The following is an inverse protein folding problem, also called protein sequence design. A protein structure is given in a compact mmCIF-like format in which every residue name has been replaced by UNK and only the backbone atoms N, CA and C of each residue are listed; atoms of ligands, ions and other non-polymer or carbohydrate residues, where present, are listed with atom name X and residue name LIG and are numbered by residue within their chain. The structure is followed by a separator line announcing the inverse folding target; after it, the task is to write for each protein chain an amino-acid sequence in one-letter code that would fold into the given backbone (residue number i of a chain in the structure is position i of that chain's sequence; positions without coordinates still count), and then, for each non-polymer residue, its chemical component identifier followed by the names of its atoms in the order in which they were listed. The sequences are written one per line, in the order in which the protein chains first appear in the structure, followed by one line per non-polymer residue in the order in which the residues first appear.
data_IF_096467618825
#
_entry.id   IF_096467618825
#
_cell.length_a   1.000
_cell.length_b   1.000
_cell.length_c   1.000
_cell.angle_alpha   90.00
_cell.angle_beta   90.00
_cell.angle_gamma   90.00
#
_symmetry.space_group_name_H-M   'P 1'
#
loop_
_entity.id
_entity.type
_entity.pdbx_description
1 polymer ?
#
# COMPACT_ATOMS: atom_id res chain seq x y z
N UNK A 1 -53.15 -6.32 13.25
CA UNK A 1 -52.28 -6.73 14.74
C UNK A 1 -51.21 -8.21 13.93
N UNK A 2 -50.18 -7.67 13.22
CA UNK A 2 -49.48 -9.06 12.31
C UNK A 2 -48.94 -10.18 13.65
N UNK A 3 -49.56 -11.38 13.36
CA UNK A 3 -49.01 -12.11 13.77
C UNK A 3 -47.47 -12.60 14.02
N UNK A 4 -46.55 -12.77 14.77
CA UNK A 4 -44.91 -13.17 15.03
C UNK A 4 -44.88 -14.53 15.09
N UNK A 5 -44.90 -15.34 14.01
CA UNK A 5 -44.15 -17.00 13.64
C UNK A 5 -43.14 -17.33 14.66
N UNK A 6 -43.02 -18.37 15.83
CA UNK A 6 -42.29 -18.78 16.44
C UNK A 6 -40.83 -19.11 15.42
N UNK A 7 -39.85 -19.24 15.81
CA UNK A 7 -38.48 -19.50 15.05
C UNK A 7 -38.07 -20.82 16.04
N UNK A 8 -38.00 -21.70 15.68
CA UNK A 8 -37.44 -23.17 16.02
C UNK A 8 -35.61 -22.80 16.05
N UNK A 9 -35.62 -22.76 17.11
CA UNK A 9 -33.93 -23.02 17.35
C UNK A 9 -33.80 -24.81 17.66
N UNK A 10 -33.15 -25.09 16.53
CA UNK A 10 -32.89 -26.99 16.60
C UNK A 10 -32.07 -26.89 17.67
N UNK A 11 -31.85 -26.89 18.60
CA UNK A 11 -30.91 -27.59 19.82
C UNK A 11 -31.15 -29.05 19.93
N UNK A 12 -29.54 -29.57 19.34
CA UNK A 12 -29.28 -31.06 20.13
C UNK A 12 -29.59 -31.84 20.81
N UNK A 13 -31.06 -32.80 20.66
CA UNK A 13 -31.53 -33.24 21.97
C UNK A 13 -30.87 -34.71 21.53
N UNK A 14 -29.63 -34.89 22.18
CA UNK A 14 -29.19 -36.80 22.28
C UNK A 14 -28.27 -36.42 22.82
N UNK A 15 -27.58 -35.85 24.27
CA UNK A 15 -26.30 -36.04 25.00
C UNK A 15 -27.06 -36.07 26.22
N UNK A 16 -26.42 -37.62 26.60
CA UNK A 16 -26.43 -38.15 28.04
C UNK A 16 -26.39 -37.16 29.27
N UNK A 17 -26.51 -37.45 30.40
CA UNK A 17 -26.08 -36.47 31.73
C UNK A 17 -24.94 -36.17 32.02
N UNK A 18 -24.31 -36.93 31.84
CA UNK A 18 -22.79 -37.11 32.21
C UNK A 18 -21.74 -36.41 31.52
N UNK A 19 -22.46 -36.11 30.07
CA UNK A 19 -21.54 -34.79 29.15
C UNK A 19 -20.82 -34.01 29.81
N UNK A 20 -21.86 -33.34 30.59
CA UNK A 20 -22.01 -31.94 30.46
C UNK A 20 -21.06 -30.85 31.55
N UNK A 21 -20.42 -32.09 32.36
CA UNK A 21 -19.78 -31.58 33.74
C UNK A 21 -18.06 -30.92 33.25
N UNK A 22 -17.34 -31.06 31.61
CA UNK A 22 -16.27 -30.80 31.49
C UNK A 22 -16.01 -30.19 30.12
N UNK A 23 -17.12 -29.72 29.53
CA UNK A 23 -16.84 -28.99 28.25
C UNK A 23 -16.40 -27.03 28.71
N UNK A 24 -16.05 -26.67 29.25
CA UNK A 24 -14.65 -25.40 30.24
C UNK A 24 -13.66 -26.14 30.37
N UNK A 25 -12.85 -26.41 29.99
CA UNK A 25 -11.25 -26.59 29.97
C UNK A 25 -10.73 -25.49 28.98
N UNK A 26 -10.66 -24.78 29.46
CA UNK A 26 -9.12 -23.88 28.55
C UNK A 26 -8.48 -24.24 27.65
N UNK A 27 -8.59 -23.83 25.89
CA UNK A 27 -7.67 -23.56 25.29
C UNK A 27 -6.10 -22.48 25.94
N UNK A 28 -5.42 -23.69 25.99
CA UNK A 28 -3.85 -23.10 26.09
C UNK A 28 -2.90 -22.78 24.82
N UNK A 29 -2.96 -21.53 24.69
CA UNK A 29 -2.28 -21.31 23.48
C UNK A 29 -0.83 -22.25 23.70
N UNK A 30 -0.27 -22.60 21.84
CA UNK A 30 1.06 -23.45 21.69
C UNK A 30 2.25 -22.28 22.03
N UNK A 31 2.86 -22.10 22.39
CA UNK A 31 4.11 -21.24 21.76
C UNK A 31 4.84 -22.29 20.97
N UNK A 32 5.43 -21.78 19.83
CA UNK A 32 6.24 -22.01 19.22
C UNK A 32 8.03 -22.63 20.08
N UNK A 33 8.11 -23.50 19.53
CA UNK A 33 9.89 -23.77 18.91
C UNK A 33 10.02 -25.19 18.75
N UNK A 34 11.06 -25.50 17.88
CA UNK A 34 12.08 -25.53 17.38
C UNK A 34 12.82 -26.71 17.86
N UNK A 35 13.68 -27.72 16.99
CA UNK A 35 15.29 -28.61 17.32
C UNK A 35 15.14 -29.52 17.64
N UNK A 36 14.69 -30.86 17.24
CA UNK A 36 15.38 -31.98 17.46
C UNK A 36 16.11 -32.63 19.11
N UNK A 37 15.96 -34.01 18.86
CA UNK A 37 16.63 -34.95 19.22
C UNK A 37 16.11 -36.41 19.34
N UNK A 38 16.40 -37.48 18.63
CA UNK A 38 16.08 -38.60 18.89
C UNK A 38 15.64 -39.25 19.80
N UNK A 39 14.25 -40.26 20.00
CA UNK A 39 14.28 -41.80 20.90
C UNK A 39 12.92 -42.07 20.28
N UNK A 40 13.46 -43.58 19.74
CA UNK A 40 12.66 -44.39 18.74
C UNK A 40 11.53 -44.79 20.51
N UNK A 41 10.41 -45.37 20.49
CA UNK A 41 9.90 -46.40 21.12
C UNK A 41 8.22 -46.36 20.66
N UNK A 42 8.03 -47.07 20.37
CA UNK A 42 6.16 -47.91 20.55
C UNK A 42 4.93 -47.60 20.02
N UNK A 43 4.74 -47.98 18.58
CA UNK A 43 3.85 -48.77 17.89
C UNK A 43 2.89 -48.11 18.88
N UNK A 44 1.89 -47.15 19.23
CA UNK A 44 0.48 -47.60 20.01
C UNK A 44 -0.45 -46.95 18.81
N UNK A 45 -1.33 -48.01 18.67
CA UNK A 45 -2.12 -47.86 17.19
C UNK A 45 -3.16 -46.73 17.47
N UNK A 46 -3.21 -45.56 17.22
CA UNK A 46 -4.30 -44.52 17.14
C UNK A 46 -5.18 -44.84 15.93
N UNK A 47 -6.45 -44.70 16.35
CA UNK A 47 -7.87 -45.19 15.57
C UNK A 47 -7.70 -44.28 14.06
N UNK A 48 -8.13 -44.85 12.97
CA UNK A 48 -7.93 -44.04 11.78
C UNK A 48 -9.02 -43.22 11.95
N UNK A 49 -8.59 -41.89 11.70
CA UNK A 49 -9.87 -40.89 11.78
C UNK A 49 -10.68 -40.51 10.69
N UNK A 50 -11.98 -41.04 10.64
CA UNK A 50 -12.84 -41.81 9.72
C UNK A 50 -12.82 -40.48 8.68
N UNK A 51 -11.99 -40.77 7.53
CA UNK A 51 -12.50 -40.10 6.03
C UNK A 51 -13.91 -39.68 6.09
N UNK A 52 -13.95 -37.87 6.02
CA UNK A 52 -15.45 -37.79 5.47
C UNK A 52 -15.00 -38.00 4.41
N UNK A 53 -16.09 -38.76 3.57
CA UNK A 53 -16.86 -38.95 2.25
C UNK A 53 -16.95 -37.66 1.72
N UNK A 54 -16.27 -36.96 1.12
CA UNK A 54 -16.42 -35.94 0.31
C UNK A 54 -17.55 -36.20 -0.70
N UNK A 55 -18.59 -35.45 -0.29
CA UNK A 55 -19.73 -35.46 -1.39
C UNK A 55 -19.65 -34.51 -2.72
N UNK A 56 -19.22 -35.46 -3.76
CA UNK A 56 -19.23 -35.10 -5.26
C UNK A 56 -20.02 -33.60 -5.24
N UNK A 57 -19.36 -32.54 -5.32
CA UNK A 57 -20.24 -31.30 -5.97
C UNK A 57 -20.76 -31.12 -7.16
N UNK A 58 -21.69 -31.51 -7.72
CA UNK A 58 -22.38 -31.36 -9.18
C UNK A 58 -22.11 -30.14 -9.52
N UNK A 59 -21.21 -29.89 -10.99
CA UNK A 59 -20.64 -28.89 -11.59
C UNK A 59 -21.49 -27.96 -12.22
N UNK A 60 -21.51 -26.76 -11.86
CA UNK A 60 -22.45 -25.79 -13.22
C UNK A 60 -22.13 -25.91 -14.51
N UNK A 61 -23.41 -25.76 -15.21
CA UNK A 61 -23.54 -25.80 -16.83
C UNK A 61 -21.75 -24.90 -17.31
N UNK A 62 -21.07 -24.17 -17.04
CA UNK A 62 -19.97 -23.23 -17.47
C UNK A 62 -18.71 -23.76 -16.59
N UNK A 63 -19.04 -25.08 -15.75
CA UNK A 63 -17.70 -25.37 -15.26
C UNK A 63 -17.75 -26.59 -15.45
N UNK A 64 -18.30 -26.74 -16.42
CA UNK A 64 -18.45 -28.34 -17.37
C UNK A 64 -17.59 -28.08 -18.30
N UNK A 65 -17.42 -26.45 -19.02
CA UNK A 65 -17.32 -26.29 -20.55
C UNK A 65 -15.80 -26.80 -20.13
N UNK A 66 -14.79 -27.00 -21.98
CA UNK A 66 -13.89 -27.05 -22.29
C UNK A 66 -12.37 -25.75 -21.42
N UNK A 67 -11.77 -25.93 -21.04
CA UNK A 67 -10.99 -24.84 -20.57
C UNK A 67 -10.64 -23.78 -21.63
N UNK A 68 -10.33 -24.34 -23.23
CA UNK A 68 -10.12 -23.22 -24.01
C UNK A 68 -11.40 -22.44 -24.50
N UNK A 69 -12.84 -22.57 -24.09
CA UNK A 69 -13.82 -21.76 -24.17
C UNK A 69 -13.75 -21.38 -23.20
N UNK A 70 -13.49 -21.20 -21.72
CA UNK A 70 -13.44 -20.92 -20.71
C UNK A 70 -12.20 -19.91 -20.68
N UNK A 71 -11.36 -20.04 -21.19
CA UNK A 71 -10.20 -18.85 -21.22
C UNK A 71 -10.61 -18.20 -22.39
N UNK A 72 -11.14 -18.23 -23.60
CA UNK A 72 -11.47 -17.33 -24.62
C UNK A 72 -13.23 -16.34 -23.98
N UNK A 73 -13.62 -16.70 -23.38
CA UNK A 73 -14.97 -16.46 -22.22
C UNK A 73 -14.20 -15.24 -21.48
N UNK A 74 -13.41 -15.75 -20.50
CA UNK A 74 -12.72 -15.19 -19.56
C UNK A 74 -11.94 -13.93 -20.28
N UNK A 75 -11.22 -14.10 -21.55
CA UNK A 75 -10.59 -12.97 -22.33
C UNK A 75 -11.34 -11.81 -22.51
N UNK A 76 -12.10 -12.23 -23.62
CA UNK A 76 -13.39 -11.58 -23.89
C UNK A 76 -14.29 -10.29 -22.97
N UNK A 77 -14.58 -11.23 -21.98
CA UNK A 77 -15.28 -10.75 -20.69
C UNK A 77 -14.71 -9.64 -19.76
N UNK A 78 -13.44 -9.72 -19.82
CA UNK A 78 -12.98 -8.77 -19.12
C UNK A 78 -12.87 -8.90 -17.31
N UNK A 79 -13.71 -9.96 -17.40
CA UNK A 79 -14.34 -10.00 -16.03
C UNK A 79 -13.78 -10.75 -14.83
N UNK A 80 -12.52 -10.50 -14.24
CA UNK A 80 -11.85 -11.13 -13.14
C UNK A 80 -12.85 -11.73 -11.96
N UNK A 81 -14.17 -11.70 -12.05
CA UNK A 81 -15.31 -12.09 -10.99
C UNK A 81 -15.41 -13.43 -11.44
N UNK A 82 -15.10 -13.88 -12.65
CA UNK A 82 -15.49 -15.51 -13.18
C UNK A 82 -14.77 -16.30 -12.79
N UNK A 83 -13.16 -16.19 -12.78
CA UNK A 83 -12.31 -17.08 -11.81
C UNK A 83 -12.46 -17.12 -10.07
N UNK A 84 -13.20 -16.56 -9.48
CA UNK A 84 -13.21 -16.26 -8.43
C UNK A 84 -15.07 -16.70 -7.64
N UNK A 85 -15.92 -17.02 -8.63
CA UNK A 85 -16.67 -17.60 -8.78
C UNK A 85 -16.79 -19.03 -8.42
N UNK A 86 -16.09 -19.84 -8.65
CA UNK A 86 -15.92 -20.87 -7.96
C UNK A 86 -14.57 -21.37 -8.26
N UNK A 87 -14.09 -22.69 -7.98
CA UNK A 87 -12.47 -23.23 -7.58
C UNK A 87 -12.27 -23.88 -8.55
N UNK A 88 -13.67 -24.53 -9.41
CA UNK A 88 -13.32 -25.55 -10.69
C UNK A 88 -12.72 -24.20 -11.96
N UNK A 89 -13.37 -23.03 -11.55
CA UNK A 89 -12.96 -22.34 -12.77
C UNK A 89 -11.68 -21.28 -12.23
N UNK A 90 -11.66 -21.44 -11.38
CA UNK A 90 -10.33 -20.85 -11.04
C UNK A 90 -9.26 -21.99 -11.00
N UNK A 91 -9.17 -23.09 -11.11
CA UNK A 91 -8.36 -23.75 -11.81
C UNK A 91 -8.14 -24.16 -12.75
N UNK A 92 -9.20 -23.98 -13.51
CA UNK A 92 -9.18 -23.73 -14.96
C UNK A 92 -8.85 -22.51 -15.89
N UNK A 93 -8.59 -20.94 -15.29
CA UNK A 93 -8.61 -19.96 -16.01
C UNK A 93 -7.12 -19.70 -15.13
N UNK A 94 -6.12 -20.21 -14.08
CA UNK A 94 -5.33 -19.74 -13.32
C UNK A 94 -4.42 -19.77 -14.12
N UNK A 95 -4.20 -20.15 -15.89
CA UNK A 95 -2.79 -20.23 -16.02
C UNK A 95 -1.90 -18.75 -16.45
N UNK A 96 -0.47 -18.97 -16.15
CA UNK A 96 0.42 -17.52 -16.49
C UNK A 96 0.02 -17.29 -17.76
N UNK A 97 -0.36 -17.70 -18.77
CA UNK A 97 -0.37 -16.94 -20.25
C UNK A 97 -1.98 -16.15 -20.12
N UNK A 98 -3.03 -16.95 -19.51
CA UNK A 98 -4.33 -16.09 -19.44
C UNK A 98 -3.92 -15.28 -19.09
N UNK A 99 -3.25 -15.06 -17.31
CA UNK A 99 -3.15 -13.75 -16.77
C UNK A 99 -2.20 -12.47 -17.25
N UNK A 100 -1.43 -13.08 -18.25
CA UNK A 100 -0.53 -12.03 -18.86
C UNK A 100 -1.35 -11.33 -19.81
N UNK A 101 -2.17 -12.11 -20.97
CA UNK A 101 -3.11 -11.90 -21.83
C UNK A 101 -4.02 -10.64 -21.30
N UNK A 102 -4.58 -11.27 -20.34
CA UNK A 102 -5.79 -10.50 -19.66
C UNK A 102 -4.66 -9.09 -18.73
N UNK A 103 -3.93 -8.96 -18.43
CA UNK A 103 -2.92 -8.08 -17.26
C UNK A 103 -2.96 -7.24 -18.99
N UNK A 104 -2.38 -7.06 -19.79
CA UNK A 104 -2.16 -6.80 -20.95
C UNK A 104 -3.61 -6.05 -21.86
N UNK A 105 -4.64 -6.82 -21.90
CA UNK A 105 -6.11 -5.98 -22.31
C UNK A 105 -5.91 -5.14 -21.09
N UNK A 106 -6.36 -5.61 -19.88
CA UNK A 106 -6.93 -4.51 -19.10
C UNK A 106 -6.03 -3.00 -18.13
N UNK A 107 -4.41 -3.06 -18.66
CA UNK A 107 -4.08 -2.21 -18.65
C UNK A 107 -3.18 -1.27 -19.59
N UNK A 108 -3.95 -1.60 -20.77
CA UNK A 108 -3.56 -1.57 -21.93
C UNK A 108 -4.16 -0.07 -22.49
N UNK A 109 -5.59 0.61 -21.84
CA UNK A 109 -6.19 1.47 -22.45
C UNK A 109 -5.15 2.74 -20.89
N UNK A 110 -4.61 2.10 -20.12
CA UNK A 110 -4.18 3.45 -19.20
C UNK A 110 -2.17 3.36 -19.64
N UNK A 111 -2.00 2.96 -20.17
CA UNK A 111 -0.52 3.01 -20.90
C UNK A 111 -0.12 3.65 -22.68
N UNK A 112 0.69 4.61 -22.63
CA UNK A 112 0.73 5.30 -23.60
C UNK A 112 0.17 6.90 -23.48
N UNK A 113 0.86 7.70 -24.29
CA UNK A 113 0.57 9.17 -24.59
C UNK A 113 -0.75 8.73 -25.52
N UNK A 114 -1.90 8.30 -25.52
CA UNK A 114 -3.00 9.02 -26.27
C UNK A 114 -3.61 10.02 -25.95
N UNK A 115 -3.71 11.26 -26.46
CA UNK A 115 -4.49 12.52 -26.53
C UNK A 115 -5.85 12.03 -26.01
N UNK A 116 -6.39 12.41 -25.05
CA UNK A 116 -7.77 13.08 -24.54
C UNK A 116 -8.96 12.11 -25.14
N UNK A 117 -8.88 10.52 -24.99
CA UNK A 117 -9.66 9.66 -25.16
C UNK A 117 -10.58 9.22 -23.78
N UNK A 118 -11.20 10.28 -23.37
CA UNK A 118 -11.42 10.19 -21.47
C UNK A 118 -11.07 8.84 -20.85
N UNK A 119 -9.84 8.42 -20.58
CA UNK A 119 -9.86 7.48 -19.62
C UNK A 119 -11.06 6.76 -18.47
N UNK A 120 -11.43 6.06 -19.25
CA UNK A 120 -13.16 5.89 -18.45
C UNK A 120 -12.45 4.67 -17.49
N UNK A 121 -13.61 5.57 -16.27
CA UNK A 121 -13.84 5.72 -14.90
C UNK A 121 -14.14 3.89 -14.80
N UNK A 122 -14.40 3.44 -15.69
CA UNK A 122 -14.60 1.71 -15.87
C UNK A 122 -12.99 1.32 -15.52
N UNK A 123 -12.42 1.74 -16.96
CA UNK A 123 -11.45 1.04 -17.24
C UNK A 123 -9.98 1.33 -15.64
N UNK A 124 -10.00 2.35 -15.51
CA UNK A 124 -9.54 2.71 -14.31
C UNK A 124 -9.64 2.14 -13.33
N UNK A 125 -10.82 1.43 -12.90
CA UNK A 125 -11.53 0.66 -11.29
C UNK A 125 -11.17 -0.47 -12.22
N UNK A 126 -11.25 -1.27 -13.32
CA UNK A 126 -10.90 -2.51 -13.52
C UNK A 126 -9.06 -2.86 -13.60
N UNK A 127 -8.72 -1.96 -13.74
CA UNK A 127 -7.14 -1.74 -13.29
C UNK A 127 -6.77 -1.72 -12.32
N UNK A 128 -6.82 -0.63 -11.25
CA UNK A 128 -6.75 -0.79 -9.80
C UNK A 128 -6.84 -2.31 -9.30
N UNK A 129 -8.48 -2.59 -9.92
CA UNK A 129 -8.75 -3.85 -9.03
C UNK A 129 -7.93 -5.31 -9.37
N UNK A 130 -6.94 -4.78 -10.43
CA UNK A 130 -6.47 -6.13 -11.12
C UNK A 130 -4.80 -6.11 -10.97
N UNK A 131 -4.56 -4.99 -10.28
CA UNK A 131 -3.56 -4.53 -9.33
C UNK A 131 -3.41 -5.25 -8.27
N UNK A 132 -5.04 -5.05 -7.64
CA UNK A 132 -5.15 -5.46 -6.19
C UNK A 132 -5.35 -6.96 -6.26
N UNK A 133 -5.53 -7.69 -7.16
CA UNK A 133 -5.52 -9.25 -7.33
C UNK A 133 -4.40 -9.86 -6.47
N UNK A 134 -4.66 -10.61 -5.64
CA UNK A 134 -3.62 -11.50 -4.97
C UNK A 134 -2.33 -12.28 -5.74
N UNK A 135 -2.75 -12.65 -7.62
CA UNK A 135 -1.87 -13.11 -8.45
C UNK A 135 -0.88 -12.55 -8.74
N UNK A 136 -1.44 -11.06 -8.31
CA UNK A 136 -0.57 -9.57 -9.27
C UNK A 136 0.37 -9.71 -7.83
N UNK A 137 1.94 -10.39 -8.50
CA UNK A 137 2.96 -9.96 -7.20
C UNK A 137 4.07 -9.52 -8.28
N UNK A 138 5.32 -8.95 -7.76
CA UNK A 138 6.54 -8.07 -8.17
C UNK A 138 6.90 -9.13 -9.18
N UNK A 139 7.17 -10.50 -8.86
CA UNK A 139 8.06 -10.94 -9.88
C UNK A 139 6.94 -11.79 -11.12
N UNK A 140 5.62 -11.89 -10.94
CA UNK A 140 4.50 -11.52 -11.97
C UNK A 140 4.84 -10.10 -13.11
N UNK A 141 4.81 -9.03 -12.22
CA UNK A 141 4.70 -7.60 -13.14
C UNK A 141 5.71 -7.97 -13.55
N UNK A 142 7.32 -8.02 -13.17
CA UNK A 142 8.46 -8.37 -13.86
C UNK A 142 8.33 -9.22 -15.11
N UNK A 143 8.02 -10.22 -14.98
CA UNK A 143 7.68 -11.12 -15.96
C UNK A 143 6.90 -10.47 -16.83
N UNK A 144 5.70 -9.84 -16.96
CA UNK A 144 4.43 -9.40 -17.95
C UNK A 144 5.26 -8.05 -18.40
N UNK A 145 6.56 -7.41 -17.67
CA UNK A 145 6.90 -6.06 -18.37
C UNK A 145 7.81 -6.59 -18.96
N UNK A 146 8.77 -7.31 -18.48
CA UNK A 146 9.57 -8.40 -19.95
C UNK A 146 9.34 -9.00 -20.91
N UNK A 147 8.08 -9.57 -21.05
CA UNK A 147 7.51 -10.09 -22.07
C UNK A 147 7.10 -9.08 -23.25
N UNK A 148 6.57 -7.85 -22.94
CA UNK A 148 5.62 -6.51 -23.19
C UNK A 148 6.72 -6.10 -23.95
N UNK A 149 8.18 -5.70 -23.82
CA UNK A 149 9.24 -5.26 -23.67
C UNK A 149 9.93 -5.32 -25.20
N UNK A 150 9.26 -6.47 -26.37
CA UNK A 150 9.73 -7.43 -27.46
C UNK A 150 10.77 -8.25 -27.75
N UNK A 151 11.66 -8.12 -26.14
CA UNK A 151 12.64 -8.78 -25.94
C UNK A 151 12.64 -10.24 -25.72
N UNK A 152 11.92 -10.86 -26.47
CA UNK A 152 11.38 -12.49 -26.67
C UNK A 152 12.44 -13.38 -26.42
N UNK A 153 14.10 -13.08 -26.46
CA UNK A 153 15.14 -13.33 -26.55
C UNK A 153 16.12 -13.12 -25.37
N UNK A 154 16.01 -12.22 -24.89
CA UNK A 154 16.66 -11.87 -23.16
C UNK A 154 16.40 -12.77 -21.98
N UNK A 155 16.43 -13.92 -22.46
CA UNK A 155 16.31 -15.02 -20.90
C UNK A 155 17.05 -14.33 -19.91
N UNK A 156 16.31 -14.42 -18.83
CA UNK A 156 16.69 -14.20 -17.68
C UNK A 156 17.82 -13.56 -16.99
N UNK A 157 18.62 -12.59 -17.55
CA UNK A 157 19.19 -11.93 -17.51
C UNK A 157 18.70 -10.66 -16.12
N UNK A 158 19.20 -10.79 -15.07
CA UNK A 158 19.21 -10.08 -13.76
C UNK A 158 19.31 -8.56 -14.19
N UNK A 159 17.96 -8.24 -15.06
CA UNK A 159 17.23 -7.18 -15.02
C UNK A 159 17.83 -6.56 -13.35
N UNK A 160 18.47 -5.29 -13.30
CA UNK A 160 18.37 -4.14 -12.56
C UNK A 160 17.17 -3.67 -12.30
N UNK A 161 16.71 -3.31 -10.53
CA UNK A 161 15.34 -2.70 -10.58
C UNK A 161 15.43 -0.88 -11.80
N UNK A 162 16.27 -0.43 -11.84
CA UNK A 162 16.53 0.82 -12.97
C UNK A 162 16.31 0.41 -14.38
N UNK A 163 16.45 -1.33 -14.71
CA UNK A 163 15.94 -1.34 -16.16
C UNK A 163 14.35 -1.83 -16.07
N UNK A 164 13.76 -2.67 -15.36
CA UNK A 164 12.58 -2.10 -15.02
C UNK A 164 11.49 -0.75 -14.72
N UNK A 165 12.27 -0.32 -13.80
CA UNK A 165 11.67 1.41 -14.19
C UNK A 165 11.92 2.16 -15.31
N UNK A 166 12.96 1.91 -16.37
CA UNK A 166 12.94 2.76 -18.12
C UNK A 166 11.88 1.98 -18.73
N UNK A 167 11.95 0.31 -18.54
CA UNK A 167 10.79 0.16 -19.25
C UNK A 167 9.41 0.13 -18.83
N UNK A 168 9.10 0.50 -17.62
CA UNK A 168 7.51 0.77 -17.03
C UNK A 168 7.28 2.22 -17.65
N UNK A 169 8.44 3.20 -17.72
CA UNK A 169 8.45 4.42 -18.03
C UNK A 169 8.13 4.79 -19.53
N UNK A 170 8.77 3.43 -20.14
CA UNK A 170 8.94 3.84 -21.86
C UNK A 170 7.14 3.37 -22.14
N UNK A 171 6.11 2.97 -21.03
CA UNK A 171 4.91 2.25 -21.33
C UNK A 171 4.25 3.46 -20.71
N UNK A 172 4.58 4.76 -20.50
CA UNK A 172 3.88 5.94 -19.84
C UNK A 172 2.36 5.93 -19.27
N UNK A 173 2.80 4.79 -17.80
CA UNK A 173 1.23 4.56 -17.72
C UNK A 173 0.19 6.27 -16.77
N UNK A 174 -0.99 6.13 -16.70
CA UNK A 174 -1.84 6.60 -16.34
C UNK A 174 -1.06 7.40 -14.93
N UNK A 175 -1.40 8.63 -15.07
CA UNK A 175 -1.52 9.17 -13.20
C UNK A 175 -2.60 8.82 -12.48
N UNK A 176 -3.70 7.91 -12.84
CA UNK A 176 -4.44 7.88 -12.31
C UNK A 176 -4.95 6.13 -11.91
N UNK A 177 -3.63 5.23 -12.26
CA UNK A 177 -3.37 3.94 -12.03
C UNK A 177 -3.36 4.12 -10.43
N UNK A 178 -3.78 3.21 -9.27
CA UNK A 178 -3.57 3.49 -8.01
C UNK A 178 -2.77 2.23 -7.99
N UNK A 179 -1.27 2.38 -7.10
CA UNK A 179 -0.68 1.39 -6.56
C UNK A 179 -1.43 0.62 -5.63
N UNK A 180 -0.98 -1.21 -5.71
CA UNK A 180 -2.02 -1.88 -4.83
C UNK A 180 -1.64 -1.86 -3.41
N UNK A 181 -2.42 -1.68 -3.02
CA UNK A 181 -2.84 -1.45 -1.23
C UNK A 181 -1.99 -2.55 -0.21
N UNK A 182 -1.26 -3.66 -0.63
CA UNK A 182 -0.37 -4.42 -0.27
C UNK A 182 0.87 -3.61 -0.23
N UNK A 183 0.86 -3.09 -0.96
CA UNK A 183 1.90 -2.55 -1.40
C UNK A 183 2.66 -1.49 -0.17
N UNK A 184 1.58 -0.31 -0.26
CA UNK A 184 1.55 0.48 0.74
C UNK A 184 1.84 0.36 2.15
N UNK A 185 2.43 -0.54 2.85
CA UNK A 185 2.14 -1.17 3.85
C UNK A 185 3.55 -2.00 4.43
N UNK A 186 4.63 -1.80 5.52
CA UNK A 186 5.32 -3.35 5.90
C UNK A 186 5.30 -4.71 5.50
N UNK A 187 6.63 -5.48 5.53
CA UNK A 187 7.97 -4.85 6.01
C UNK A 187 7.71 -4.36 4.71
N UNK A 188 9.43 -3.26 5.15
CA UNK A 188 9.84 -3.13 3.96
C UNK A 188 11.35 -3.49 3.61
N UNK A 189 11.14 -4.74 2.63
CA UNK A 189 11.88 -5.96 1.78
C UNK A 189 12.27 -5.10 0.46
N UNK A 190 13.52 -5.17 0.12
CA UNK A 190 14.10 -4.45 -1.19
C UNK A 190 13.21 -4.66 -2.78
N UNK A 191 12.59 -5.86 -2.74
CA UNK A 191 11.90 -6.00 -3.92
C UNK A 191 10.01 -5.35 -3.87
N UNK A 192 9.90 -4.71 -2.26
CA UNK A 192 8.85 -3.49 -2.40
C UNK A 192 9.10 -2.51 -2.56
N UNK A 193 10.37 -2.08 -1.86
CA UNK A 193 10.92 -0.88 -2.23
C UNK A 193 10.81 -0.48 -4.22
N UNK A 194 11.28 -1.64 -4.56
CA UNK A 194 11.55 -1.35 -5.68
C UNK A 194 10.48 -1.37 -6.40
N UNK A 195 9.27 -2.14 -6.52
CA UNK A 195 7.81 -2.45 -6.97
C UNK A 195 7.32 -0.91 -6.61
N UNK A 196 7.61 -0.05 -5.24
CA UNK A 196 7.00 0.87 -5.28
C UNK A 196 7.40 1.96 -6.00
N UNK A 197 8.69 1.80 -5.90
CA UNK A 197 9.65 2.95 -6.76
C UNK A 197 9.02 2.58 -8.10
N UNK A 198 8.59 1.83 -8.66
CA UNK A 198 7.82 1.75 -10.28
C UNK A 198 6.52 2.30 -9.86
N UNK A 199 5.99 1.98 -9.13
CA UNK A 199 4.25 2.48 -9.00
C UNK A 199 4.70 4.33 -8.43
N UNK A 200 5.42 4.64 -8.21
CA UNK A 200 5.47 6.43 -7.71
C UNK A 200 5.94 6.64 -8.77
N UNK A 201 6.35 6.37 -10.43
CA UNK A 201 6.98 7.01 -11.71
C UNK A 201 5.98 8.52 -11.44
N UNK A 202 4.39 7.96 -11.91
CA UNK A 202 3.31 8.92 -12.35
C UNK A 202 3.63 10.17 -11.45
N UNK A 203 4.16 10.26 -9.94
CA UNK A 203 3.90 10.63 -8.66
C UNK A 203 2.26 10.88 -8.34
N UNK A 204 1.60 9.85 -8.29
CA UNK A 204 -0.40 10.42 -7.73
C UNK A 204 -0.82 10.67 -6.74
N UNK A 205 -1.42 11.94 -6.87
CA UNK A 205 -2.03 12.38 -5.41
C UNK A 205 -2.22 11.41 -5.06
N UNK A 206 -2.25 10.34 -3.99
CA UNK A 206 -3.36 9.01 -3.26
C UNK A 206 -4.26 9.91 -2.51
N UNK A 207 -3.92 11.13 -1.90
CA UNK A 207 -5.29 11.12 -0.82
C UNK A 207 -5.95 12.06 -1.70
N UNK A 208 -6.15 12.78 -2.80
CA UNK A 208 -7.40 13.10 -3.58
C UNK A 208 -7.62 12.22 -4.61
N UNK A 209 -6.95 11.18 -4.92
CA UNK A 209 -7.55 10.02 -5.92
C UNK A 209 -8.20 9.39 -4.99
N UNK A 210 -8.05 8.87 -4.17
CA UNK A 210 -8.55 7.95 -3.23
C UNK A 210 -8.33 7.81 -1.88
N UNK A 211 -9.28 8.13 -0.90
CA UNK A 211 -9.37 8.42 0.36
C UNK A 211 -8.61 6.80 1.35
N UNK A 212 -9.20 5.83 0.86
CA UNK A 212 -8.65 4.61 1.71
C UNK A 212 -7.09 4.53 0.93
N UNK A 213 -6.58 4.86 0.58
CA UNK A 213 -5.07 4.91 -0.48
C UNK A 213 -4.29 6.26 0.55
N UNK A 214 -5.12 7.13 0.58
CA UNK A 214 -4.33 8.56 1.36
C UNK A 214 -3.32 7.58 2.73
N UNK A 215 -4.95 6.96 3.09
CA UNK A 215 -5.11 6.35 4.81
C UNK A 215 -3.72 5.19 5.16
N UNK A 216 -3.44 4.75 3.61
CA UNK A 216 -2.82 3.32 3.68
C UNK A 216 -1.26 4.04 3.45
N UNK A 217 -1.22 5.16 2.37
CA UNK A 217 -0.03 5.25 2.74
C UNK A 217 0.49 6.38 3.80
N UNK A 218 -0.11 7.16 4.61
CA UNK A 218 0.03 7.21 5.81
C UNK A 218 0.38 6.07 6.70
N UNK A 219 -0.22 5.46 6.72
CA UNK A 219 0.16 4.00 7.81
C UNK A 219 1.08 3.42 7.23
N UNK A 220 1.56 3.31 5.68
CA UNK A 220 2.81 2.85 5.67
C UNK A 220 3.90 3.65 6.04
N UNK A 221 3.78 4.87 5.70
CA UNK A 221 4.90 6.03 6.57
C UNK A 221 4.84 6.03 7.41
N UNK A 222 3.93 5.59 8.89
CA UNK A 222 4.51 5.40 10.03
C UNK A 222 5.22 4.16 10.37
N UNK A 223 4.88 3.27 9.87
CA UNK A 223 5.23 1.67 9.55
C UNK A 223 7.10 1.88 8.93
N UNK A 224 7.54 2.52 7.57
CA UNK A 224 8.65 3.05 6.84
C UNK A 224 9.50 3.53 8.50
N UNK A 225 9.09 4.50 9.20
CA UNK A 225 10.03 5.40 10.26
C UNK A 225 9.89 4.27 11.33
N UNK A 226 9.33 3.58 11.42
CA UNK A 226 9.46 2.96 12.80
C UNK A 226 10.59 1.96 12.34
N UNK A 227 10.90 1.28 10.63
CA UNK A 227 11.40 0.47 10.31
C UNK A 227 13.23 1.06 9.82
N UNK A 228 13.09 1.85 10.67
CA UNK A 228 13.84 3.23 9.60
C UNK A 228 14.42 3.13 8.31
N UNK A 229 13.33 2.78 7.66
CA UNK A 229 13.70 2.04 6.27
C UNK A 229 13.28 3.76 4.66
N UNK A 230 14.61 4.49 4.75
CA UNK A 230 15.41 5.26 4.05
C UNK A 230 14.35 5.50 2.15
N UNK A 231 14.87 4.44 2.17
CA UNK A 231 13.93 4.41 0.54
C UNK A 231 12.61 4.12 0.67
N UNK A 232 12.05 3.39 1.33
CA UNK A 232 10.87 3.09 1.62
C UNK A 232 9.84 4.95 2.07
N UNK A 233 10.76 5.27 2.75
CA UNK A 233 9.65 6.95 3.53
C UNK A 233 10.15 7.80 2.13
N UNK A 234 11.48 7.38 1.18
CA UNK A 234 11.06 8.98 0.11
C UNK A 234 10.29 8.11 -1.03
N UNK A 235 10.23 6.91 -1.74
CA UNK A 235 9.29 6.66 -2.35
C UNK A 235 7.45 6.82 -1.94
N UNK A 236 7.35 6.91 -0.47
CA UNK A 236 5.90 6.84 0.02
C UNK A 236 5.65 8.38 -0.21
N UNK A 237 6.65 9.17 -0.22
CA UNK A 237 6.74 10.71 -0.17
C UNK A 237 6.01 11.06 -1.45
N UNK A 238 6.34 10.54 -2.43
CA UNK A 238 5.58 10.32 -3.63
C UNK A 238 4.60 10.41 -4.11
N UNK A 239 4.11 9.83 -3.41
CA UNK A 239 2.48 9.53 -3.24
C UNK A 239 1.47 10.71 -2.45
N UNK A 240 2.08 12.05 -2.62
CA UNK A 240 1.31 12.85 -1.82
C UNK A 240 1.23 12.82 -0.41
N UNK A 241 1.42 12.30 0.47
CA UNK A 241 0.15 12.19 1.78
C UNK A 241 0.25 13.14 2.51
N UNK A 242 -0.76 13.71 3.34
CA UNK A 242 -0.72 14.55 4.25
C UNK A 242 0.13 14.08 5.64
N UNK A 243 1.10 15.02 5.80
CA UNK A 243 2.00 14.36 6.81
C UNK A 243 1.30 16.10 7.62
N UNK A 244 1.42 15.27 9.53
CA UNK A 244 1.00 15.64 10.22
C UNK A 244 2.15 15.93 10.98
N UNK A 245 2.41 17.05 12.37
CA UNK A 245 3.47 16.90 13.05
C UNK A 245 4.09 15.90 13.96
N UNK A 246 2.63 14.77 14.06
CA UNK A 246 2.45 13.32 14.67
C UNK A 246 4.13 12.19 13.90
N UNK A 247 3.94 12.39 12.64
CA UNK A 247 4.87 11.23 11.82
C UNK A 247 6.24 12.07 12.42
N UNK A 248 6.47 13.30 12.44
CA UNK A 248 7.86 14.06 12.96
C UNK A 248 8.36 13.90 13.64
N UNK A 249 7.28 13.54 15.18
CA UNK A 249 7.43 13.62 16.15
C UNK A 249 7.79 12.03 16.45
N UNK A 250 7.42 11.02 15.51
CA UNK A 250 7.72 9.65 15.91
C UNK A 250 9.05 9.23 15.42
N UNK A 251 9.54 10.05 14.29
CA UNK A 251 10.51 9.88 13.81
C UNK A 251 11.96 10.40 15.14
N UNK A 252 11.62 11.40 15.79
CA UNK A 252 12.82 11.61 16.30
C UNK A 252 12.02 11.40 17.63
N UNK A 253 11.29 11.18 18.47
CA UNK A 253 11.28 10.87 19.74
C UNK A 253 10.96 9.64 19.97
N UNK A 254 10.25 8.48 19.30
CA UNK A 254 9.45 7.42 19.47
C UNK A 254 10.28 5.64 19.16
N UNK A 255 10.93 6.61 18.24
CA UNK A 255 11.89 5.49 17.24
C UNK A 255 13.64 5.98 17.08
N UNK A 256 14.49 4.94 16.34
CA UNK A 256 15.61 5.31 16.45
C UNK A 256 15.64 6.40 15.22
N UNK A 257 16.18 8.11 16.25
CA UNK A 257 16.46 9.36 15.72
C UNK A 257 17.42 8.82 13.96
N UNK A 258 17.00 9.09 12.72
CA UNK A 258 17.68 8.98 12.06
C UNK A 258 17.84 10.53 11.22
N UNK A 259 18.81 11.14 11.13
CA UNK A 259 18.88 12.24 9.98
C UNK A 259 18.78 12.43 9.06
N UNK A 260 18.44 11.52 7.95
CA UNK A 260 18.26 11.16 6.65
C UNK A 260 16.78 11.01 6.82
N UNK A 261 15.67 10.33 7.58
CA UNK A 261 14.76 10.03 7.49
C UNK A 261 14.35 11.55 8.13
N UNK A 262 14.46 12.26 9.02
CA UNK A 262 14.02 13.53 9.70
C UNK A 262 14.22 14.40 8.80
N UNK A 263 14.82 14.60 7.91
CA UNK A 263 15.21 15.87 6.59
C UNK A 263 14.70 15.62 5.78
N UNK A 264 14.69 14.21 5.53
CA UNK A 264 13.94 14.12 3.95
C UNK A 264 11.88 14.29 4.69
N UNK A 265 11.48 14.05 5.20
CA UNK A 265 10.06 14.40 6.04
C UNK A 265 10.13 15.84 6.33
N UNK A 266 11.18 16.75 6.50
CA UNK A 266 10.88 18.01 6.97
C UNK A 266 11.34 18.69 5.50
N UNK A 267 11.74 18.49 4.48
CA UNK A 267 11.96 18.84 3.38
C UNK A 267 10.68 18.72 2.54
N UNK A 268 10.10 17.64 2.28
CA UNK A 268 9.03 17.48 2.19
C UNK A 268 7.43 18.23 2.51
N UNK A 269 7.92 18.52 3.98
CA UNK A 269 6.74 19.22 4.89
C UNK A 269 6.50 20.49 4.49
N UNK A 270 7.62 21.06 4.10
CA UNK A 270 8.05 22.84 3.79
C UNK A 270 7.60 22.65 2.20
N UNK A 271 7.71 22.25 1.13
CA UNK A 271 7.82 21.89 -0.31
C UNK A 271 5.75 21.38 -0.39
N UNK A 272 5.23 20.67 0.22
CA UNK A 272 3.81 21.11 0.97
C UNK A 272 3.21 21.93 0.95
N UNK A 273 3.43 22.67 2.08
CA UNK A 273 3.24 23.84 2.51
C UNK A 273 3.64 24.83 1.44
N UNK A 274 4.61 25.04 0.72
CA UNK A 274 4.93 25.81 -0.21
C UNK A 274 3.93 25.94 -1.34
N UNK A 275 3.48 24.80 -1.98
CA UNK A 275 2.89 24.25 -3.14
C UNK A 275 1.33 24.74 -2.95
N UNK A 276 0.64 24.61 -1.68
CA UNK A 276 -0.06 25.04 -0.91
C UNK A 276 -0.52 27.12 -1.07
N UNK A 277 0.63 27.44 -0.91
CA UNK A 277 0.42 29.13 -0.95
C UNK A 277 0.22 29.46 -2.25
N UNK A 278 1.00 28.91 -2.80
CA UNK A 278 1.23 28.92 -4.52
C UNK A 278 0.00 29.01 -5.26
N UNK A 279 -0.56 28.17 -4.77
CA UNK A 279 -2.11 27.51 -5.75
C UNK A 279 -3.46 28.12 -4.72
N UNK A 280 -2.96 29.51 -4.39
CA UNK A 280 -4.09 29.90 -3.71
C UNK A 280 -5.02 30.99 -4.53
N UNK A 281 -5.53 30.34 -5.70
CA UNK A 281 -5.99 31.57 -6.20
C UNK A 281 -7.84 31.38 -5.97
N UNK A 282 -8.38 29.65 -5.48
CA UNK A 282 -9.80 29.75 -5.29
C UNK A 282 -10.22 28.50 -4.55
N UNK A 283 -10.22 28.17 -2.94
CA UNK A 283 -11.26 27.40 -2.16
C UNK A 283 -11.03 27.33 -1.17
N UNK A 284 -12.12 27.03 -0.22
CA UNK A 284 -12.59 27.42 1.16
C UNK A 284 -12.00 26.04 1.78
N UNK A 285 -10.87 26.56 2.75
CA UNK A 285 -11.18 25.82 4.18
C UNK A 285 -11.45 24.26 4.59
N UNK A 286 -10.00 23.85 4.08
CA UNK A 286 -10.09 22.46 5.07
C UNK A 286 -8.30 22.52 4.69
N UNK A 287 -8.16 23.35 6.44
CA UNK A 287 -6.73 23.21 6.43
C UNK A 287 -5.99 21.51 6.26
N UNK A 288 -4.89 21.69 5.37
CA UNK A 288 -4.39 20.32 5.28
C UNK A 288 -3.49 20.41 7.02
N UNK A 289 -3.56 19.35 7.01
CA UNK A 289 -2.61 19.01 8.46
C UNK A 289 -1.23 19.78 8.07
N UNK A 290 -0.75 20.77 8.86
CA UNK A 290 0.42 21.54 8.34
C UNK A 290 1.51 20.94 9.44
N UNK A 291 2.84 20.45 9.09
CA UNK A 291 3.93 20.32 9.96
C UNK A 291 4.27 21.64 10.88
N UNK A 292 4.01 21.31 12.75
CA UNK A 292 4.58 22.60 13.01
C UNK A 292 5.97 22.41 13.62
N UNK A 293 7.23 23.17 13.26
CA UNK A 293 7.73 22.89 13.39
C UNK A 293 8.25 23.87 14.48
N UNK A 294 7.67 24.52 15.39
CA UNK A 294 7.84 24.96 16.28
C UNK A 294 7.21 24.06 17.33
N UNK A 295 6.45 22.97 17.63
CA UNK A 295 6.31 21.86 18.00
C UNK A 295 7.26 22.18 19.30
N UNK A 296 6.76 22.09 20.60
CA UNK A 296 7.55 22.06 21.83
C UNK A 296 8.14 20.63 22.32
N UNK A 297 7.65 19.46 21.79
CA UNK A 297 7.69 18.32 21.91
C UNK A 297 9.54 18.24 21.30
N UNK A 298 9.26 18.18 20.09
CA UNK A 298 10.02 18.30 19.29
C UNK A 298 11.57 19.04 19.60
N UNK A 299 11.18 20.71 20.09
CA UNK A 299 12.23 21.18 20.92
C UNK A 299 12.92 20.59 22.51
N UNK A 300 12.04 20.18 23.27
CA UNK A 300 12.19 19.63 24.23
C UNK A 300 13.20 18.49 24.73
N UNK A 301 12.77 17.82 23.17
CA UNK A 301 13.66 16.13 22.97
C UNK A 301 15.36 17.05 22.44
N UNK A 302 15.39 17.97 21.52
CA UNK A 302 16.42 18.87 20.71
C UNK A 302 17.65 19.25 21.95
N UNK A 303 16.84 20.02 22.97
CA UNK A 303 17.45 20.40 24.20
C UNK A 303 17.78 19.41 25.28
N UNK A 304 17.53 18.66 25.66
CA UNK A 304 17.99 17.42 26.12
C UNK A 304 19.00 16.61 25.50
N UNK A 305 18.68 16.40 24.60
CA UNK A 305 19.76 15.24 23.40
C UNK A 305 21.11 16.62 23.47
N UNK A 306 20.47 17.82 23.20
CA UNK A 306 22.31 18.64 23.96
C UNK A 306 22.66 18.45 25.22
N UNK A 307 21.90 18.74 26.37
CA UNK A 307 22.32 18.46 27.65
C UNK A 307 23.19 17.32 27.82
N UNK A 308 23.17 16.31 26.83
CA UNK A 308 23.12 14.43 26.96
C UNK A 308 24.48 14.28 26.16
N UNK A 309 25.04 15.70 25.54
CA UNK A 309 25.92 15.54 24.42
C UNK A 309 25.82 15.30 23.31
N UNK A 310 24.62 15.06 22.75
CA UNK A 310 24.43 14.37 21.81
C UNK A 310 24.46 15.66 20.53
N UNK A 311 24.94 15.48 19.31
CA UNK A 311 25.25 16.07 18.50
C UNK A 311 24.16 16.65 17.57
N UNK A 312 23.15 15.43 17.81
CA UNK A 312 22.05 14.77 17.30
C UNK A 312 20.86 16.20 17.65
N UNK A 313 21.20 16.73 19.28
CA UNK A 313 20.04 17.91 19.29
C UNK A 313 20.46 19.24 18.77
N UNK A 314 21.81 19.88 18.58
CA UNK A 314 22.11 20.99 17.85
C UNK A 314 21.60 20.40 16.54
N UNK A 315 22.14 19.43 15.67
CA UNK A 315 21.66 19.40 14.45
C UNK A 315 20.26 19.81 14.02
N UNK A 316 18.78 18.92 15.20
CA UNK A 316 17.69 18.98 15.11
C UNK A 316 17.42 20.38 15.00
N UNK A 317 17.56 20.95 16.28
CA UNK A 317 16.88 22.36 16.19
C UNK A 317 17.79 23.35 15.36
N UNK A 318 18.86 23.27 14.65
CA UNK A 318 18.93 24.30 13.22
C UNK A 318 18.34 23.86 12.22
N UNK A 319 17.93 22.56 12.27
CA UNK A 319 17.11 22.28 11.00
C UNK A 319 15.65 22.49 11.28
N UNK A 320 14.77 22.84 12.32
CA UNK A 320 13.97 23.40 12.62
C UNK A 320 13.58 24.75 12.22
N UNK A 321 14.89 25.45 13.16
CA UNK A 321 14.86 26.60 12.84
C UNK A 321 14.68 27.45 10.88
N UNK A 322 16.00 26.52 10.56
CA UNK A 322 15.95 26.78 8.95
C UNK A 322 14.55 26.28 8.35
N UNK A 323 13.96 25.36 8.38
CA UNK A 323 12.20 24.71 7.91
C UNK A 323 11.48 25.74 8.27
N UNK A 324 11.36 26.20 9.68
CA UNK A 324 10.40 27.49 10.31
C UNK A 324 10.47 28.85 9.45
N UNK A 325 11.73 29.47 8.91
CA UNK A 325 12.06 30.17 8.28
C UNK A 325 11.76 30.19 6.87
N UNK A 326 11.84 28.69 6.15
CA UNK A 326 11.05 28.79 4.93
C UNK A 326 9.37 28.53 4.76
N UNK A 327 9.05 28.66 5.68
CA UNK A 327 7.39 28.23 5.98
C UNK A 327 6.68 29.53 6.14
N UNK A 328 7.56 30.11 7.39
CA UNK A 328 7.28 31.47 7.26
C UNK A 328 6.89 32.44 6.11
N UNK A 329 5.61 33.47 5.76
CA UNK A 329 6.17 34.09 4.03
C UNK A 329 7.11 35.78 4.92
N UNK A 330 8.03 35.62 4.04
CA UNK A 330 9.17 36.68 4.18
C UNK A 330 7.80 38.33 3.96
N UNK A 331 7.38 38.20 5.11
CA UNK A 331 6.95 39.81 5.17
C UNK A 331 7.87 40.49 4.49
N UNK A 332 7.76 40.97 3.24
CA UNK A 332 8.37 42.04 2.88
C UNK A 332 7.65 43.25 3.27
N UNK A 333 8.89 43.78 3.80
CA UNK A 333 9.11 45.09 4.32
C UNK A 333 8.87 46.28 3.02
N UNK A 334 7.47 46.49 2.53
CA UNK A 334 7.33 47.97 2.08
C UNK A 334 7.67 48.75 2.97
N UNK A 335 9.28 49.34 2.92
CA UNK A 335 9.86 50.70 3.14
C UNK A 335 8.44 51.70 2.02
N UNK A 336 8.21 51.87 3.03
CA UNK A 336 7.27 53.53 2.72
C UNK A 336 8.22 54.61 1.89
N UNK A 337 8.54 54.52 0.74
CA UNK A 337 8.91 56.02 0.47
C UNK A 337 8.82 57.50 1.11
N UNK A 338 9.20 58.04 2.21
CA UNK A 338 8.91 58.91 2.80
C UNK A 338 8.48 59.85 2.06
N UNK A 339 7.37 60.56 2.37
CA UNK A 339 6.90 62.06 2.00
C UNK A 339 8.51 63.36 1.32
N UNK A 340 8.66 63.56 0.87
CA UNK A 340 9.62 65.19 0.67
C UNK A 340 9.05 65.53 -1.21
N UNK A 341 8.45 66.13 -1.24
CA UNK A 341 8.71 67.90 -1.71
C UNK A 341 8.09 68.63 -2.46
N UNK A 342 7.33 69.24 -1.60
CA UNK A 342 6.87 70.88 -2.05
C UNK A 342 7.44 71.83 -2.80
N UNK A 343 6.69 71.53 -4.41
CA UNK A 343 6.61 73.02 -5.06
C UNK A 343 6.10 73.20 -6.02
N UNK A 344 5.04 73.73 -5.64
CA UNK A 344 4.25 74.80 -6.44
C UNK A 344 3.75 76.15 -5.89
#
# INVERSE_FOLDING_TARGET
MPSLTPIRVRGKRTAAKDEKWNAGKKRKASRLNTSSHWAAADDASYPPTRKRKRRTRTLAFVEEMPTEILQTIFYFSGNLNLALASTSLQSQLSSKHVYLAHTTRLLQPLLGNKDAEAEEETDIATACRLLSCRFFTWDFFKSWLAQRSLDTHASEQVRSAEDYLALWQAQQPSSKLLPPLKILHGPWTRDKVDFLTLMAVTEPDLPSLSPIHGEAVYLGLTQAVAEPSFDAVAQLLRFKPNLDTEILRKAVIDNVFDRDVVLKLADYAVQRQQESMSSQADISVNEMPAVDFLDPALWAWAERSRKNGDDNGEWLSELLKDKSRQVQPQTRSVQQPADDDANM
#
